data_IF_307838331850
#
_entry.id   IF_307838331850
#
_cell.length_a   1.000
_cell.length_b   1.000
_cell.length_c   1.000
_cell.angle_alpha   90.00
_cell.angle_beta   90.00
_cell.angle_gamma   90.00
#
_symmetry.space_group_name_H-M   'P 1'
#
loop_
_entity.id
_entity.type
_entity.pdbx_description
1 polymer ?
#
# COMPACT_ATOMS: atom_id res chain seq x y z
N UNK A 1 8.13 -21.74 6.68
CA UNK A 1 8.40 -20.14 5.98
C UNK A 1 9.51 -19.61 6.59
N UNK A 2 9.65 -18.83 6.07
CA UNK A 2 11.21 -18.00 6.93
C UNK A 2 10.68 -16.68 6.91
N UNK A 3 9.78 -16.46 7.87
CA UNK A 3 9.28 -14.78 8.35
C UNK A 3 10.31 -14.22 8.02
N UNK A 4 11.71 -14.06 8.35
CA UNK A 4 12.89 -13.43 8.60
C UNK A 4 13.95 -13.10 6.99
N UNK A 5 13.33 -14.17 6.22
CA UNK A 5 13.89 -13.56 5.27
C UNK A 5 12.95 -12.78 4.24
N UNK A 6 11.69 -12.80 4.36
CA UNK A 6 10.37 -12.13 4.09
C UNK A 6 10.71 -11.06 3.77
N UNK A 7 10.95 -10.60 5.78
CA UNK A 7 10.89 -9.25 6.13
C UNK A 7 12.13 -8.39 5.28
N UNK A 8 13.01 -9.29 4.95
CA UNK A 8 14.29 -8.73 4.60
C UNK A 8 14.02 -8.28 2.80
N UNK A 9 13.18 -9.03 2.40
CA UNK A 9 13.19 -8.36 1.36
C UNK A 9 12.02 -7.91 0.88
N UNK A 10 11.25 -7.32 1.85
CA UNK A 10 10.12 -6.73 2.05
C UNK A 10 10.86 -4.99 2.06
N UNK A 11 11.87 -4.95 2.94
CA UNK A 11 12.39 -3.94 3.55
C UNK A 11 13.26 -3.42 2.39
N UNK A 12 13.84 -4.28 1.62
CA UNK A 12 14.80 -3.66 0.32
C UNK A 12 13.36 -3.22 -0.59
N UNK A 13 12.55 -4.02 -1.02
CA UNK A 13 11.20 -3.61 -1.65
C UNK A 13 10.83 -2.07 -1.26
N UNK A 14 10.83 -1.84 -0.29
CA UNK A 14 10.22 -0.97 0.20
C UNK A 14 11.33 0.42 -0.10
N UNK A 15 12.93 -0.12 0.42
CA UNK A 15 13.60 1.04 0.02
C UNK A 15 13.87 1.02 -1.38
N UNK A 16 13.98 0.36 -2.98
CA UNK A 16 14.08 0.68 -4.07
C UNK A 16 12.51 1.93 -4.69
N UNK A 17 11.50 1.50 -4.09
CA UNK A 17 10.76 2.67 -4.10
C UNK A 17 10.63 3.79 -3.74
N UNK A 18 10.94 4.98 -4.45
CA UNK A 18 11.04 6.33 -3.74
C UNK A 18 9.64 7.01 -3.23
N UNK A 19 8.43 6.03 -4.16
CA UNK A 19 7.01 6.84 -3.68
C UNK A 19 6.57 6.14 -2.24
N UNK A 20 7.15 5.37 -2.19
CA UNK A 20 6.54 3.78 -0.82
C UNK A 20 7.04 4.75 0.58
N UNK A 21 6.72 4.35 1.73
CA UNK A 21 7.09 4.45 2.64
C UNK A 21 7.80 3.67 3.35
N UNK A 22 8.82 4.33 4.14
CA UNK A 22 9.53 3.72 4.52
C UNK A 22 9.65 3.54 5.61
N UNK A 23 9.41 1.95 6.24
CA UNK A 23 8.96 1.42 7.86
C UNK A 23 10.96 1.43 8.28
N UNK A 24 11.03 2.65 9.24
CA UNK A 24 12.34 2.18 10.25
C UNK A 24 12.36 1.39 11.39
N UNK A 25 11.50 1.02 11.70
CA UNK A 25 11.24 -0.09 12.55
C UNK A 25 10.80 -1.57 12.39
N UNK A 26 11.58 -2.51 12.58
CA UNK A 26 11.67 -3.82 12.82
C UNK A 26 10.41 -4.28 13.32
N UNK A 27 9.94 -3.91 14.65
CA UNK A 27 8.54 -4.40 15.32
C UNK A 27 7.49 -3.52 14.53
N UNK A 28 7.52 -2.37 13.53
CA UNK A 28 6.25 -2.01 12.65
C UNK A 28 6.23 -2.61 11.42
N UNK A 29 7.73 -3.30 10.56
CA UNK A 29 7.70 -4.34 9.91
C UNK A 29 7.41 -5.42 9.77
N UNK A 30 7.46 -5.82 10.74
CA UNK A 30 6.32 -7.26 11.27
C UNK A 30 5.29 -7.12 11.96
N UNK A 31 4.53 -6.12 12.50
CA UNK A 31 2.97 -5.87 12.51
C UNK A 31 2.51 -5.46 10.83
N UNK A 32 3.23 -4.93 10.50
CA UNK A 32 2.76 -4.85 8.85
C UNK A 32 3.32 -6.27 8.19
N UNK A 33 3.55 -6.89 8.00
CA UNK A 33 3.81 -8.13 7.70
C UNK A 33 2.58 -8.87 7.64
N UNK A 34 2.58 -8.90 9.31
CA UNK A 34 1.49 -10.05 9.65
C UNK A 34 -0.25 -9.64 9.27
N UNK A 35 -0.12 -8.17 8.87
CA UNK A 35 -1.58 -8.00 7.77
C UNK A 35 -1.21 -7.85 7.03
N UNK A 36 -0.40 -8.42 5.89
CA UNK A 36 -0.57 -8.07 4.42
C UNK A 36 -0.02 -9.69 3.30
N UNK A 37 -0.79 -9.29 2.35
CA UNK A 37 -0.82 -10.09 1.42
C UNK A 37 0.43 -10.40 0.99
N UNK A 38 0.54 -11.62 0.68
CA UNK A 38 1.99 -11.64 -0.20
C UNK A 38 2.04 -12.77 -1.34
N UNK A 39 2.05 -12.49 -2.31
CA UNK A 39 2.15 -13.70 -3.38
C UNK A 39 3.38 -14.14 -3.60
N UNK A 40 3.41 -15.45 -4.10
CA UNK A 40 4.49 -15.93 -4.37
C UNK A 40 4.65 -16.50 -5.61
N UNK A 41 5.84 -16.48 -5.79
CA UNK A 41 6.40 -17.42 -7.57
C UNK A 41 6.35 -19.05 -7.50
N UNK A 42 5.79 -19.80 -8.44
CA UNK A 42 6.05 -21.29 -8.28
C UNK A 42 6.94 -21.87 -7.62
N UNK A 43 8.45 -20.73 -7.97
CA UNK A 43 9.64 -21.32 -6.51
C UNK A 43 9.21 -21.11 -5.05
N UNK A 44 8.20 -20.76 -4.82
CA UNK A 44 8.18 -20.06 -3.39
C UNK A 44 8.51 -19.21 -2.65
N UNK A 45 9.43 -18.32 -3.80
CA UNK A 45 9.96 -16.62 -3.45
C UNK A 45 8.57 -15.55 -3.27
N UNK A 46 9.08 -14.66 -2.46
CA UNK A 46 7.74 -13.77 -2.39
C UNK A 46 7.78 -12.60 -3.62
N UNK A 47 6.98 -12.37 -4.79
CA UNK A 47 7.20 -11.40 -5.56
C UNK A 47 6.05 -10.21 -5.75
N UNK A 48 5.46 -10.10 -4.49
CA UNK A 48 4.59 -9.25 -4.64
C UNK A 48 4.15 -8.80 -3.24
N UNK A 49 3.31 -7.73 -2.62
CA UNK A 49 3.35 -7.66 -1.46
C UNK A 49 1.93 -6.27 -1.36
N UNK A 50 0.97 -6.43 -0.06
CA UNK A 50 0.00 -5.29 -0.32
C UNK A 50 0.10 -5.85 1.42
N UNK A 51 0.15 -4.45 2.26
CA UNK A 51 -0.62 -4.27 3.72
C UNK A 51 -1.98 -3.51 3.37
N UNK A 52 -2.50 -4.19 4.99
CA UNK A 52 -4.01 -3.79 4.84
C UNK A 52 -3.76 -2.93 6.53
N UNK A 53 -4.46 -2.00 6.58
CA UNK A 53 -4.56 -0.99 7.63
C UNK A 53 -6.68 -0.92 7.83
N UNK A 54 -6.71 -1.57 8.73
CA UNK A 54 -8.16 -1.45 9.50
C UNK A 54 -8.71 0.10 10.05
N UNK A 55 -9.39 0.49 9.52
CA UNK A 55 -10.07 1.50 10.09
C UNK A 55 -11.67 1.28 10.73
N UNK A 56 -11.84 2.52 11.20
CA UNK A 56 -13.80 2.29 12.16
C UNK A 56 -14.40 2.10 11.04
N UNK A 57 -14.59 2.55 9.35
CA UNK A 57 -15.49 2.15 8.28
C UNK A 57 -14.86 1.71 7.68
N UNK A 58 -13.47 0.89 7.50
CA UNK A 58 -13.26 -0.29 6.33
C UNK A 58 -11.98 -0.37 6.26
N UNK A 59 -11.10 -0.89 5.13
CA UNK A 59 -9.95 -1.41 5.00
C UNK A 59 -9.06 -0.32 4.14
N UNK A 60 -8.29 0.07 4.72
CA UNK A 60 -7.10 0.71 3.82
C UNK A 60 -6.08 -0.32 3.00
N UNK A 61 -5.87 -0.07 1.94
CA UNK A 61 -4.82 -0.98 0.94
C UNK A 61 -3.90 0.55 1.01
N UNK A 62 -2.59 0.30 1.93
CA UNK A 62 -1.69 1.43 2.14
C UNK A 62 -0.42 0.86 1.13
N UNK A 63 -0.03 -0.06 0.88
CA UNK A 63 1.06 0.03 0.34
C UNK A 63 0.84 -1.25 -0.68
N UNK A 64 1.25 -1.13 -2.34
CA UNK A 64 1.28 -2.30 -3.34
C UNK A 64 2.08 -2.37 -3.92
N UNK A 65 2.81 -3.41 -3.89
CA UNK A 65 4.46 -3.48 -4.68
C UNK A 65 4.82 -4.76 -4.99
N UNK A 66 5.27 -4.85 -6.17
CA UNK A 66 5.53 -6.12 -7.01
C UNK A 66 7.18 -5.99 -7.42
N UNK A 67 7.76 -6.84 -7.11
CA UNK A 67 8.97 -6.99 -6.86
C UNK A 67 9.52 -6.54 -8.88
N UNK A 68 10.07 -5.78 -9.12
CA UNK A 68 10.86 -5.27 -10.27
C UNK A 68 11.27 -6.21 -11.47
N UNK A 69 11.50 -7.55 -11.00
CA UNK A 69 11.70 -8.37 -12.30
C UNK A 69 10.85 -8.87 -12.41
N UNK A 70 9.15 -8.91 -11.48
CA UNK A 70 7.91 -9.93 -11.80
C UNK A 70 6.89 -8.61 -12.39
N UNK A 71 7.60 -7.51 -12.53
CA UNK A 71 6.64 -6.71 -13.57
C UNK A 71 5.93 -7.09 -14.68
N UNK A 72 4.52 -6.60 -15.16
CA UNK A 72 4.23 -7.10 -16.09
C UNK A 72 3.71 -8.57 -16.73
N UNK A 73 3.59 -9.42 -15.65
CA UNK A 73 3.53 -11.08 -15.87
C UNK A 73 2.22 -11.00 -14.98
N UNK A 74 1.81 -10.26 -14.92
CA UNK A 74 0.30 -10.44 -13.76
C UNK A 74 0.07 -10.53 -12.55
N UNK A 75 1.27 -10.38 -11.60
CA UNK A 75 1.45 -10.68 -10.32
C UNK A 75 0.32 -9.66 -9.49
N UNK A 76 0.59 -8.15 -10.07
CA UNK A 76 -0.07 -7.14 -9.39
C UNK A 76 -1.74 -7.52 -9.13
N UNK A 77 -2.17 -7.95 -10.51
CA UNK A 77 -3.75 -8.10 -10.94
C UNK A 77 -3.87 -9.61 -9.61
N UNK A 78 -2.94 -10.58 -9.42
CA UNK A 78 -3.22 -11.53 -9.09
C UNK A 78 -2.97 -10.92 -6.93
N UNK A 79 -2.47 -10.31 -6.77
CA UNK A 79 -2.19 -9.37 -5.66
C UNK A 79 -3.70 -8.73 -5.36
N UNK A 80 -3.60 -8.07 -5.84
CA UNK A 80 -5.60 -6.90 -5.76
C UNK A 80 -6.42 -7.92 -5.57
N UNK A 81 -6.29 -9.09 -6.59
CA UNK A 81 -7.48 -10.23 -6.15
C UNK A 81 -7.45 -10.57 -5.24
N UNK A 82 -6.51 -11.73 -4.58
CA UNK A 82 -6.59 -11.86 -3.20
C UNK A 82 -6.65 -10.93 -2.19
N UNK A 83 -6.16 -9.78 -2.08
CA UNK A 83 -6.49 -8.86 -1.25
C UNK A 83 -7.65 -8.30 -1.20
N UNK A 84 -8.61 -8.47 -2.36
CA UNK A 84 -9.97 -8.35 -2.15
C UNK A 84 -10.71 -9.66 -1.60
N UNK A 85 -10.42 -10.29 -1.55
CA UNK A 85 -10.97 -11.63 -1.38
C UNK A 85 -10.83 -11.87 0.40
N UNK A 86 -9.58 -11.40 1.14
CA UNK A 86 -9.07 -11.32 1.88
C UNK A 86 -10.06 -10.80 2.96
N UNK A 87 -11.20 -9.44 2.16
CA UNK A 87 -11.18 -8.38 3.28
C UNK A 87 -12.80 -9.14 3.25
N UNK A 88 -13.19 -9.09 4.43
CA UNK A 88 -14.46 -9.29 5.07
C UNK A 88 -15.31 -7.77 4.97
N UNK A 89 -15.04 -6.81 5.10
CA UNK A 89 -15.61 -5.19 5.00
C UNK A 89 -16.09 -4.54 3.71
N UNK A 90 -17.30 -4.28 4.39
CA UNK A 90 -18.27 -3.46 3.03
C UNK A 90 -17.47 -2.51 2.03
N UNK A 91 -16.69 -1.42 2.84
CA UNK A 91 -15.44 -0.36 1.93
C UNK A 91 -14.06 -0.90 1.97
N UNK A 92 -13.71 -1.01 1.14
CA UNK A 92 -12.09 -0.99 0.86
C UNK A 92 -11.59 -0.08 -0.30
N UNK A 93 -10.83 0.82 0.44
CA UNK A 93 -9.91 1.89 -0.43
C UNK A 93 -8.83 2.07 -0.11
N UNK A 94 -7.98 2.68 -1.52
CA UNK A 94 -6.40 3.28 -1.55
C UNK A 94 -6.68 4.28 -2.25
N UNK A 95 -5.31 4.81 -1.76
CA UNK A 95 -4.22 6.05 -2.20
C UNK A 95 -3.80 5.72 -3.08
N UNK A 96 -3.66 5.82 -4.85
CA UNK A 96 -2.89 5.88 -6.10
C UNK A 96 -2.54 6.64 -7.06
N UNK A 97 -1.19 7.34 -7.46
CA UNK A 97 -1.25 7.76 -8.70
C UNK A 97 -1.02 7.08 -9.71
N UNK A 98 -0.71 5.67 -9.04
CA UNK A 98 0.31 4.41 -10.29
C UNK A 98 -0.55 4.09 -11.36
N UNK A 99 -0.72 4.26 -12.72
CA UNK A 99 -1.97 4.20 -13.93
C UNK A 99 -2.06 2.79 -14.20
N UNK A 100 -0.59 1.83 -13.87
CA UNK A 100 -0.83 0.78 -14.08
C UNK A 100 -1.45 0.09 -12.80
N UNK A 101 -1.46 0.38 -11.32
CA UNK A 101 -2.31 -0.41 -10.05
C UNK A 101 -3.78 0.48 -10.80
N UNK A 102 -4.16 1.77 -11.02
CA UNK A 102 -5.70 2.19 -11.44
C UNK A 102 -5.97 0.96 -12.48
N UNK A 103 -5.86 0.64 -13.54
CA UNK A 103 -6.12 -0.10 -14.59
C UNK A 103 -6.37 -1.25 -14.19
N UNK A 104 -5.84 -1.86 -12.91
CA UNK A 104 -6.01 -2.86 -12.27
C UNK A 104 -7.39 -3.03 -11.32
N UNK A 105 -7.75 -2.06 -10.42
CA UNK A 105 -8.39 -1.65 -9.58
C UNK A 105 -9.60 -1.46 -9.99
N UNK A 106 -10.16 -0.87 -11.36
CA UNK A 106 -10.77 -0.42 -11.86
C UNK A 106 -11.69 -1.91 -12.71
N UNK A 107 -10.67 -2.31 -12.94
CA UNK A 107 -11.49 -3.91 -13.56
C UNK A 107 -11.86 -4.54 -12.42
N UNK A 108 -11.54 -4.94 -11.02
CA UNK A 108 -12.02 -5.07 -10.13
C UNK A 108 -13.12 -4.50 -9.42
N UNK A 109 -13.58 -3.15 -9.91
CA UNK A 109 -14.81 -2.85 -9.12
C UNK A 109 -14.56 -1.19 -8.59
N UNK A 110 -12.79 -0.65 -8.45
CA UNK A 110 -12.81 0.15 -7.79
C UNK A 110 -13.25 1.57 -8.63
N UNK A 111 -13.77 2.46 -7.97
CA UNK A 111 -14.24 3.65 -8.37
C UNK A 111 -13.04 4.60 -7.67
N UNK A 112 -12.98 5.79 -8.28
CA UNK A 112 -12.42 7.44 -8.53
C UNK A 112 -13.55 7.56 -7.31
N UNK A 113 -13.23 8.22 -5.94
CA UNK A 113 -14.14 9.19 -5.18
C UNK A 113 -13.36 10.11 -4.44
N UNK A 114 -13.94 10.89 -4.74
CA UNK A 114 -13.49 12.10 -3.77
C UNK A 114 -13.29 12.12 -2.47
N UNK A 115 -12.20 12.00 -1.49
CA UNK A 115 -12.04 12.09 -0.07
C UNK A 115 -13.31 12.30 0.45
N UNK A 116 -13.66 10.82 0.93
CA UNK A 116 -14.91 11.36 1.98
C UNK A 116 -14.42 12.26 3.18
N UNK A 117 -14.76 13.89 3.20
CA UNK A 117 -14.00 14.56 3.94
C UNK A 117 -13.64 14.85 5.59
N UNK A 118 -13.98 13.27 6.22
CA UNK A 118 -14.61 13.49 8.03
C UNK A 118 -13.70 12.66 8.04
N UNK A 119 -13.07 11.80 7.58
CA UNK A 119 -12.50 10.33 8.18
C UNK A 119 -10.85 10.20 7.24
N UNK A 120 -10.29 10.77 6.44
CA UNK A 120 -9.20 10.69 5.80
C UNK A 120 -8.44 11.97 5.89
N UNK A 121 -9.58 13.25 5.83
CA UNK A 121 -8.49 14.01 5.91
C UNK A 121 -7.45 14.81 7.11
N UNK A 122 -8.25 14.45 8.20
CA UNK A 122 -7.82 14.63 9.34
C UNK A 122 -6.82 13.48 9.99
N UNK A 123 -6.80 12.35 9.54
CA UNK A 123 -5.76 11.29 10.23
C UNK A 123 -4.78 11.58 9.09
N UNK A 124 -4.91 12.11 7.75
CA UNK A 124 -3.68 12.25 6.62
C UNK A 124 -3.38 13.60 7.57
N UNK A 125 -4.02 14.77 7.85
CA UNK A 125 -3.24 15.71 7.98
C UNK A 125 -2.47 15.72 9.58
N UNK A 126 -3.13 14.83 11.01
CA UNK A 126 -2.37 14.86 11.73
C UNK A 126 -0.98 13.62 11.55
N UNK A 127 -1.00 13.06 10.36
CA UNK A 127 0.11 12.10 10.39
C UNK A 127 1.57 12.99 9.65
N UNK A 128 0.98 13.57 8.88
CA UNK A 128 1.98 14.50 7.80
C UNK A 128 3.13 14.93 8.90
N UNK A 129 2.77 15.60 9.28
CA UNK A 129 3.95 16.21 10.06
C UNK A 129 5.26 15.76 10.86
N UNK A 130 4.16 13.99 11.77
CA UNK A 130 5.35 13.27 12.46
C UNK A 130 5.95 12.49 10.73
N UNK A 131 5.46 12.56 10.22
CA UNK A 131 6.28 11.98 9.08
C UNK A 131 6.60 12.28 8.17
N UNK A 132 6.97 13.47 8.00
CA UNK A 132 8.08 14.80 7.64
C UNK A 132 9.28 14.68 8.17
N UNK A 133 8.82 14.89 9.80
CA UNK A 133 9.74 14.97 10.89
C UNK A 133 10.88 13.67 10.82
N UNK A 134 10.30 12.34 10.37
CA UNK A 134 10.84 11.12 10.64
C UNK A 134 12.16 11.41 9.21
N UNK A 135 11.60 12.11 8.32
CA UNK A 135 12.38 11.59 7.02
C UNK A 135 13.59 13.00 7.46
N UNK A 136 13.47 14.18 7.80
CA UNK A 136 13.97 15.10 8.22
C UNK A 136 15.48 14.73 8.85
N UNK A 137 15.00 13.85 10.11
CA UNK A 137 16.21 13.85 11.03
C UNK A 137 17.34 12.31 10.34
N UNK A 138 16.22 11.93 9.36
CA UNK A 138 16.95 10.72 9.01
C UNK A 138 17.79 11.11 7.83
N UNK A 139 18.10 12.28 7.46
CA UNK A 139 18.47 12.79 6.00
C UNK A 139 17.94 12.26 4.45
N UNK A 140 16.54 11.80 4.79
CA UNK A 140 16.18 11.08 3.70
C UNK A 140 14.74 12.50 2.98
N UNK A 141 15.75 13.79 2.56
CA UNK A 141 15.45 14.51 1.60
C UNK A 141 14.32 14.55 0.14
N UNK A 142 15.24 13.46 -0.39
CA UNK A 142 14.81 13.14 -1.49
C UNK A 142 13.63 12.19 -1.47
N UNK A 143 13.33 11.70 -0.65
CA UNK A 143 12.56 10.80 -0.54
C UNK A 143 11.19 12.06 -0.14
N UNK A 144 11.23 12.44 0.81
CA UNK A 144 10.51 13.70 1.07
C UNK A 144 10.05 14.77 0.35
N UNK A 145 11.48 15.68 -0.65
CA UNK A 145 10.44 16.39 -1.51
C UNK A 145 9.61 15.56 -2.91
N UNK A 146 10.28 14.44 -3.28
CA UNK A 146 8.91 13.70 -4.00
C UNK A 146 7.42 13.42 -3.57
N UNK A 147 7.46 13.22 -2.51
CA UNK A 147 6.53 12.64 -2.10
C UNK A 147 5.49 14.02 -1.87
N UNK A 148 6.47 15.22 -1.62
CA UNK A 148 5.58 16.28 -1.04
C UNK A 148 5.11 16.62 -2.41
N UNK A 149 5.72 16.90 -3.75
CA UNK A 149 5.16 17.83 -4.92
C UNK A 149 4.51 16.53 -5.53
N UNK A 150 4.24 15.50 -5.26
CA UNK A 150 3.58 14.14 -6.03
C UNK A 150 2.18 14.32 -5.26
N UNK A 151 2.32 14.65 -4.15
CA UNK A 151 1.03 14.40 -3.26
C UNK A 151 -0.21 14.90 -3.70
N UNK A 152 -0.53 16.23 -4.55
CA UNK A 152 -1.56 16.64 -5.48
C UNK A 152 -1.78 15.38 -6.51
N UNK A 153 -0.98 14.60 -6.98
CA UNK A 153 -0.97 13.21 -7.87
C UNK A 153 -2.14 12.09 -7.45
N UNK A 154 -2.12 12.14 -6.26
CA UNK A 154 -2.76 10.86 -5.69
C UNK A 154 -4.33 10.76 -5.62
N UNK A 155 -5.19 10.13 -5.97
CA UNK A 155 -6.34 9.56 -6.36
C UNK A 155 -7.02 8.53 -5.38
N UNK A 156 -8.12 8.98 -4.55
CA UNK A 156 -8.80 7.85 -3.86
C UNK A 156 -9.58 7.12 -4.68
N UNK A 157 -9.84 5.34 -4.37
CA UNK A 157 -10.24 4.93 -5.26
C UNK A 157 -11.07 4.10 -3.78
N UNK A 158 -12.60 3.82 -4.34
CA UNK A 158 -13.48 3.21 -3.31
C UNK A 158 -13.43 1.72 -3.83
N UNK A 159 -14.01 0.38 -3.13
CA UNK A 159 -14.28 -0.44 -3.60
C UNK A 159 -15.93 -0.53 -2.91
N UNK A 160 -16.84 -0.41 -2.42
CA UNK A 160 -17.99 -0.79 -1.84
C UNK A 160 -18.77 -2.04 -2.44
N UNK A 161 -19.10 -2.67 -0.99
CA UNK A 161 -19.90 -3.85 -1.27
C UNK A 161 -21.45 -4.03 -0.77
N UNK A 162 -22.38 -4.09 -1.43
CA UNK A 162 -23.53 -4.13 -0.95
C UNK A 162 -23.81 -5.46 0.02
N UNK A 163 -24.04 -4.98 1.33
CA UNK A 163 -24.51 -6.24 2.36
C UNK A 163 -26.11 -6.99 1.68
N UNK A 164 -25.57 -7.82 1.21
CA UNK A 164 -27.06 -8.56 0.99
C UNK A 164 -27.76 -9.03 2.29
#
# INVERSE_FOLDING_TARGET
MNTSSDLKWVDDLIRSELDVRPIYSKRRSLKAYDKAVVIRSDEGNPVAYAELVNHLKGVEITTVLVDQSHRGIGYGKQLMKEVVSQIDDNLIFLHTKSPALVSIIQKIGFKKKSIPSFISGISILLRLPRRSLTMIFRGDFKRLWLQTITLAKYHCYVLERKRD
#
